data_IF_644106410690
#
_entry.id   IF_644106410690
#
_cell.length_a   1.000
_cell.length_b   1.000
_cell.length_c   1.000
_cell.angle_alpha   90.00
_cell.angle_beta   90.00
_cell.angle_gamma   90.00
#
_symmetry.space_group_name_H-M   'P 1'
#
loop_
_entity.id
_entity.type
_entity.pdbx_description
1 polymer ?
#
# COMPACT_ATOMS: atom_id res chain seq x y z
N UNK A 1 6.26 -13.21 3.75
CA UNK A 1 5.57 -12.54 4.45
C UNK A 1 5.54 -10.99 4.65
N UNK A 2 6.85 -11.15 4.91
CA UNK A 2 7.24 -9.19 5.33
C UNK A 2 7.67 -8.48 3.82
N UNK A 3 7.39 -9.12 2.90
CA UNK A 3 7.44 -8.44 1.51
C UNK A 3 6.02 -7.91 0.90
N UNK A 4 4.68 -8.22 1.85
CA UNK A 4 3.46 -8.55 1.80
C UNK A 4 3.02 -6.76 2.27
N UNK A 5 4.11 -6.35 3.66
CA UNK A 5 3.73 -5.15 3.79
C UNK A 5 3.74 -4.24 2.61
N UNK A 6 5.15 -4.40 2.56
CA UNK A 6 5.47 -3.49 0.82
C UNK A 6 4.15 -3.10 -0.29
N UNK A 7 3.65 -4.39 -0.68
CA UNK A 7 2.79 -4.29 -1.77
C UNK A 7 2.06 -3.74 -1.30
N UNK A 8 0.89 -3.74 -0.23
CA UNK A 8 0.11 -3.17 0.56
C UNK A 8 -0.01 -1.67 0.77
N UNK A 9 1.54 -1.36 1.52
CA UNK A 9 1.89 0.20 1.43
C UNK A 9 2.28 0.72 0.16
N UNK A 10 2.21 0.09 -0.93
CA UNK A 10 2.06 0.66 -2.31
C UNK A 10 1.03 0.83 -3.02
N UNK A 11 -0.18 -0.13 -2.76
CA UNK A 11 -1.49 0.24 -2.82
C UNK A 11 -1.91 1.23 -2.43
N UNK A 12 -1.43 1.62 -0.81
CA UNK A 12 -2.01 2.42 0.22
C UNK A 12 -2.01 3.71 -0.48
N UNK A 13 -0.54 4.05 -0.73
CA UNK A 13 0.11 5.67 -1.06
C UNK A 13 -0.03 5.58 -2.58
N UNK A 14 -0.67 5.10 -3.71
CA UNK A 14 -0.74 4.95 -4.89
C UNK A 14 -2.77 5.37 -4.62
N UNK A 15 -3.23 4.90 -4.22
CA UNK A 15 -4.45 5.34 -3.80
C UNK A 15 -4.51 6.45 -3.66
N UNK A 16 -4.38 7.07 -2.40
CA UNK A 16 -4.36 8.08 -2.05
C UNK A 16 -3.52 9.60 -2.56
N UNK A 17 -2.47 9.13 -3.75
CA UNK A 17 -2.20 9.77 -4.41
C UNK A 17 -3.61 10.10 -5.23
N UNK A 18 -4.31 9.43 -6.21
CA UNK A 18 -5.05 9.22 -6.78
C UNK A 18 -6.24 10.26 -6.57
N UNK A 19 -6.59 9.77 -5.04
CA UNK A 19 -7.62 10.73 -4.92
C UNK A 19 -7.47 12.69 -3.82
N UNK A 20 -5.72 12.59 -4.39
CA UNK A 20 -5.22 13.45 -3.37
C UNK A 20 -5.61 13.89 -1.77
N UNK A 21 -5.36 12.40 -1.51
CA UNK A 21 -5.77 11.99 0.10
C UNK A 21 -7.01 12.60 0.91
N UNK A 22 -8.15 13.12 -0.35
CA UNK A 22 -9.67 13.70 0.48
C UNK A 22 -10.52 12.20 -0.09
N UNK A 23 -10.27 11.97 1.17
CA UNK A 23 -11.93 10.96 1.75
C UNK A 23 -12.92 11.23 2.20
N UNK A 24 -13.35 12.67 2.40
CA UNK A 24 -14.22 13.04 3.14
C UNK A 24 -15.58 12.49 2.62
N UNK A 25 -15.59 12.42 1.54
CA UNK A 25 -17.15 12.03 1.04
C UNK A 25 -17.33 10.64 0.88
N UNK A 26 -18.67 9.91 1.55
CA UNK A 26 -18.74 8.50 1.01
C UNK A 26 -18.42 7.53 0.09
N UNK A 27 -18.77 8.06 -1.57
CA UNK A 27 -18.43 8.23 -2.94
C UNK A 27 -16.56 7.53 -3.27
N UNK A 28 -15.98 8.63 -2.61
CA UNK A 28 -14.94 8.62 -2.47
C UNK A 28 -14.08 7.73 -2.10
N UNK A 29 -14.61 7.87 -0.67
CA UNK A 29 -14.07 6.83 0.37
C UNK A 29 -14.58 4.98 0.07
N UNK A 30 -15.28 4.83 -0.65
CA UNK A 30 -15.89 3.68 -1.37
C UNK A 30 -15.15 3.65 -2.69
N UNK A 31 -14.79 4.55 -3.79
CA UNK A 31 -13.71 4.28 -5.16
C UNK A 31 -12.41 4.48 -4.12
N UNK A 32 -12.04 4.94 -3.66
CA UNK A 32 -10.65 4.73 -2.67
C UNK A 32 -10.35 3.50 -2.07
N UNK A 33 -11.39 2.53 -1.74
CA UNK A 33 -11.17 1.32 -1.10
C UNK A 33 -11.11 0.18 -2.25
N UNK A 34 -12.15 0.66 -3.96
CA UNK A 34 -12.19 -0.14 -4.43
C UNK A 34 -10.66 -0.08 -5.26
N UNK A 35 -9.95 0.77 -5.31
CA UNK A 35 -8.76 1.39 -5.62
C UNK A 35 -7.81 0.27 -5.21
N UNK A 36 -7.54 0.14 -3.79
CA UNK A 36 -7.14 -0.37 -2.98
C UNK A 36 -7.20 -1.72 -3.29
N UNK A 37 -8.17 -2.36 -2.90
CA UNK A 37 -8.50 -3.68 -3.85
C UNK A 37 -8.16 -4.07 -4.81
N UNK A 38 -8.40 -3.29 -5.76
CA UNK A 38 -7.94 -3.30 -7.20
C UNK A 38 -6.55 -4.05 -7.69
N UNK A 39 -5.63 -2.42 -6.81
CA UNK A 39 -4.37 -2.71 -7.12
C UNK A 39 -3.65 -3.66 -5.87
N UNK A 40 -4.13 -4.11 -5.04
CA UNK A 40 -3.42 -5.03 -3.89
C UNK A 40 -4.35 -6.31 -4.36
N UNK A 41 -4.84 -6.74 -5.68
CA UNK A 41 -5.71 -8.05 -5.83
C UNK A 41 -6.84 -8.00 -4.73
N UNK A 42 -6.87 -7.57 -3.40
CA UNK A 42 -7.71 -7.52 -2.50
C UNK A 42 -6.81 -7.35 -1.20
N UNK A 43 -6.06 -8.71 -0.93
CA UNK A 43 -4.89 -8.71 0.16
C UNK A 43 -4.16 -9.91 -0.27
N UNK A 44 -3.13 -9.79 -1.72
CA UNK A 44 -3.40 -11.12 -2.57
C UNK A 44 -2.99 -12.72 -1.70
N UNK A 45 -4.16 -13.69 -1.44
CA UNK A 45 -3.98 -14.65 -0.75
C UNK A 45 -3.15 -15.49 -1.50
N UNK A 46 -2.01 -15.68 -0.97
CA UNK A 46 -0.69 -16.44 -1.15
C UNK A 46 0.00 -16.07 -1.67
N UNK A 47 0.24 -14.94 -2.35
CA UNK A 47 0.86 -14.57 -2.80
C UNK A 47 2.55 -13.72 -2.14
N UNK A 48 3.56 -14.93 -2.61
CA UNK A 48 4.56 -14.90 -1.58
C UNK A 48 5.56 -14.21 -2.92
N UNK A 49 6.35 -12.76 -2.40
CA UNK A 49 7.40 -11.92 -3.00
C UNK A 49 8.95 -12.79 -2.68
N UNK A 50 9.53 -13.10 -3.29
CA UNK A 50 11.03 -12.99 -3.08
C UNK A 50 11.59 -11.89 -2.46
N UNK A 51 11.43 -11.06 -3.07
CA UNK A 51 12.24 -9.78 -3.15
C UNK A 51 11.58 -8.27 -3.18
N UNK A 52 11.87 -7.38 -2.21
CA UNK A 52 11.72 -6.50 -2.22
C UNK A 52 11.03 -5.22 -4.04
N UNK A 53 12.29 -5.63 -4.60
CA UNK A 53 11.97 -5.32 -6.22
C UNK A 53 10.66 -5.97 -6.67
N UNK A 54 10.53 -7.45 -6.98
CA UNK A 54 9.37 -8.01 -7.01
C UNK A 54 8.06 -7.66 -6.46
N UNK A 55 7.96 -7.32 -5.24
CA UNK A 55 6.73 -6.77 -4.79
C UNK A 55 6.57 -5.41 -5.32
N UNK A 56 7.47 -4.66 -5.42
CA UNK A 56 7.44 -3.13 -6.39
C UNK A 56 7.11 -2.98 -7.51
N UNK A 57 7.23 -4.26 -7.78
CA UNK A 57 7.05 -4.01 -9.42
C UNK A 57 5.83 -4.47 -10.05
N UNK A 58 5.29 -5.72 -8.93
CA UNK A 58 4.31 -6.32 -9.00
C UNK A 58 2.78 -4.96 -8.84
N UNK A 59 2.98 -4.32 -7.91
CA UNK A 59 2.41 -3.17 -7.19
C UNK A 59 2.28 -2.05 -8.82
N UNK A 60 3.91 -1.75 -9.45
CA UNK A 60 3.77 -1.41 -10.95
C UNK A 60 2.66 -1.78 -12.06
N UNK A 61 2.99 -3.44 -11.94
CA UNK A 61 2.17 -3.68 -13.21
C UNK A 61 0.51 -3.86 -12.94
N UNK A 62 0.60 -4.13 -11.57
CA UNK A 62 -1.14 -3.95 -10.77
C UNK A 62 -1.74 -2.58 -11.12
N UNK A 63 -1.28 -1.68 -11.60
CA UNK A 63 -1.49 0.02 -12.00
C UNK A 63 -1.83 -0.26 -13.43
N UNK A 64 -0.62 -0.72 -14.03
CA UNK A 64 -0.34 -0.67 -15.21
C UNK A 64 -1.64 -1.55 -16.17
N UNK A 65 -1.58 -2.72 -15.31
CA UNK A 65 -2.88 -3.74 -15.80
C UNK A 65 -4.18 -3.74 -15.60
N UNK A 66 -4.75 -2.29 -14.66
CA UNK A 66 -5.89 -1.31 -13.87
C UNK A 66 -6.09 -0.18 -14.88
N UNK A 67 -7.19 0.09 -14.51
CA UNK A 67 -7.89 0.93 -14.68
C UNK A 67 -7.39 2.53 -14.75
N UNK A 68 -5.88 2.32 -14.57
CA UNK A 68 -5.24 4.05 -13.87
C UNK A 68 -3.86 4.12 -14.82
N UNK A 69 -4.22 3.61 -15.59
CA UNK A 69 -3.18 3.98 -16.82
C UNK A 69 -2.25 5.13 -17.55
N UNK A 70 -3.33 6.36 -17.55
CA UNK A 70 -3.22 7.44 -17.85
C UNK A 70 -2.25 8.36 -17.20
N UNK A 71 -1.35 8.10 -15.83
CA UNK A 71 -0.33 9.01 -14.91
C UNK A 71 0.48 7.77 -15.61
N UNK A 72 1.48 8.59 -15.99
CA UNK A 72 3.13 7.63 -16.09
C UNK A 72 3.85 7.72 -15.60
N UNK A 73 3.98 8.62 -14.29
CA UNK A 73 4.74 8.94 -13.26
C UNK A 73 4.15 8.27 -11.83
N UNK A 74 2.95 8.35 -11.90
CA UNK A 74 2.11 8.24 -10.81
C UNK A 74 2.31 6.57 -10.18
N UNK A 75 2.65 5.57 -10.94
CA UNK A 75 3.55 4.20 -9.95
C UNK A 75 4.70 4.66 -9.75
N UNK A 76 5.34 5.59 -9.98
CA UNK A 76 7.10 5.76 -9.56
C UNK A 76 6.83 6.69 -8.03
N UNK A 77 5.91 7.56 -8.35
CA UNK A 77 5.79 8.73 -7.22
C UNK A 77 5.05 7.67 -6.07
N UNK A 78 4.42 6.69 -6.55
CA UNK A 78 3.58 5.67 -4.87
C UNK A 78 5.44 4.83 -4.44
N UNK A 79 6.11 4.48 -5.50
CA UNK A 79 7.19 3.48 -4.83
C UNK A 79 7.99 4.53 -4.00
N UNK A 80 8.27 5.92 -4.47
CA UNK A 80 8.91 6.57 -3.61
C UNK A 80 8.49 7.42 -2.19
N UNK A 81 6.95 7.27 -2.50
CA UNK A 81 5.52 7.37 -1.21
C UNK A 81 5.95 5.62 -0.08
N UNK A 82 6.13 4.84 -0.91
CA UNK A 82 6.32 3.86 0.21
C UNK A 82 7.79 3.64 1.07
N UNK A 83 8.81 4.53 0.41
CA UNK A 83 10.05 4.41 0.76
C UNK A 83 10.01 5.43 1.75
N UNK A 84 9.34 6.36 1.76
CA UNK A 84 9.20 7.35 2.44
C UNK A 84 8.55 7.10 3.86
N UNK A 85 7.08 6.23 3.58
CA UNK A 85 6.57 6.10 4.77
C UNK A 85 7.13 4.71 5.68
N UNK A 86 8.34 4.34 4.91
CA UNK A 86 8.86 2.97 5.71
C UNK A 86 10.10 3.65 6.47
N UNK A 87 10.69 4.80 5.83
CA UNK A 87 11.50 5.38 6.26
C UNK A 87 11.65 6.51 7.81
N UNK A 88 10.31 7.11 7.67
CA UNK A 88 10.03 7.88 8.45
C UNK A 88 10.86 9.23 8.54
N UNK A 89 10.14 10.05 9.54
CA UNK A 89 11.18 11.08 9.45
C UNK A 89 12.59 11.26 10.33
N UNK A 90 12.75 10.15 11.28
CA UNK A 90 13.95 9.69 11.85
C UNK A 90 13.88 8.51 12.34
N UNK A 91 15.08 7.72 13.06
CA UNK A 91 14.76 6.08 12.99
C UNK A 91 14.17 6.16 14.34
N UNK A 92 13.76 7.05 15.22
CA UNK A 92 13.28 6.62 16.80
C UNK A 92 11.55 6.60 16.47
N UNK A 93 10.80 7.30 15.35
CA UNK A 93 9.92 7.15 14.98
C UNK A 93 9.77 6.78 13.87
N UNK A 94 10.30 5.83 12.94
CA UNK A 94 10.23 4.93 11.58
C UNK A 94 9.30 4.21 11.88
N UNK A 95 8.89 3.23 12.68
CA UNK A 95 8.20 2.04 12.64
C UNK A 95 6.73 2.79 12.99
N UNK A 96 6.55 4.36 13.75
CA UNK A 96 5.31 4.46 14.24
C UNK A 96 4.75 5.19 12.52
N UNK A 97 5.60 5.88 11.65
CA UNK A 97 5.19 6.04 10.53
C UNK A 97 4.32 4.63 9.93
N UNK A 98 5.01 3.59 9.45
CA UNK A 98 4.54 2.54 8.54
C UNK A 98 3.15 1.78 9.79
N UNK A 99 3.18 1.86 11.60
CA UNK A 99 1.94 1.74 12.06
C UNK A 99 0.74 2.94 11.92
N UNK A 100 0.77 4.09 11.59
CA UNK A 100 0.45 4.90 11.30
C UNK A 100 -0.33 4.96 9.65
N UNK A 101 0.07 4.76 8.84
CA UNK A 101 -0.18 4.12 7.39
C UNK A 101 -1.02 3.13 7.47
N UNK A 102 -0.50 1.89 8.11
CA UNK A 102 -1.55 0.78 8.26
C UNK A 102 -2.45 0.74 8.82
N UNK A 103 -2.78 1.21 10.20
CA UNK A 103 -4.11 1.97 10.92
C UNK A 103 -4.91 2.57 10.38
N UNK A 104 -4.20 3.60 9.82
CA UNK A 104 -5.36 4.67 8.96
C UNK A 104 -6.11 3.86 7.97
N UNK A 105 -5.32 3.02 7.19
CA UNK A 105 -5.43 2.17 5.51
C UNK A 105 -6.62 1.18 6.52
N UNK A 106 -6.51 0.33 7.20
CA UNK A 106 -7.16 -0.52 7.96
C UNK A 106 -8.63 0.25 8.56
N UNK A 107 -8.66 1.00 9.23
CA UNK A 107 -9.95 2.26 9.13
C UNK A 107 -10.43 2.33 8.36
N UNK A 108 -9.90 3.10 6.98
CA UNK A 108 -10.45 3.49 5.91
C UNK A 108 -11.61 2.15 5.36
N UNK A 109 -10.95 1.18 5.22
CA UNK A 109 -11.64 -0.23 5.00
C UNK A 109 -12.96 -0.50 5.90
N UNK A 110 -12.94 -0.14 7.08
CA UNK A 110 -13.65 -0.67 8.03
C UNK A 110 -14.53 0.64 8.34
N UNK A 111 -14.54 1.84 7.60
CA UNK A 111 -15.42 2.38 7.36
C UNK A 111 -16.45 2.41 5.83
N UNK A 112 -15.35 2.10 4.66
CA UNK A 112 -16.01 1.76 3.35
C UNK A 112 -17.04 0.71 3.61
N UNK A 113 -16.50 -0.65 4.40
CA UNK A 113 -17.89 -1.50 4.56
C UNK A 113 -18.99 -1.30 5.47
N UNK A 114 -18.74 -0.55 5.64
CA UNK A 114 -20.47 0.32 6.38
C UNK A 114 -21.04 0.74 5.18
N UNK A 115 -20.76 1.13 3.87
CA UNK A 115 -21.20 2.12 3.20
C UNK A 115 -21.56 0.93 1.46
N UNK A 116 -20.77 -0.30 2.05
CA UNK A 116 -20.94 -1.36 0.72
C UNK A 116 -22.59 -2.19 0.94
N UNK A 117 -23.26 -2.79 -0.07
CA UNK A 117 -24.01 -3.73 0.09
C UNK A 117 -24.12 -5.08 0.08
N UNK A 118 -24.57 -5.98 0.24
CA UNK A 118 -24.28 -7.28 1.27
C UNK A 118 -22.81 -8.47 0.04
N UNK A 119 -23.19 -8.31 -1.07
CA UNK A 119 -21.97 -9.27 -1.93
C UNK A 119 -20.92 -8.18 -2.31
N UNK A 120 -20.82 -7.46 -1.89
CA UNK A 120 -18.81 -7.05 -2.02
C UNK A 120 -18.50 -6.86 -0.65
N UNK A 121 -19.13 -7.42 0.32
CA UNK A 121 -18.96 -7.43 1.62
C UNK A 121 -17.29 -8.49 2.17
N UNK A 122 -17.36 -10.02 1.19
CA UNK A 122 -16.49 -10.68 1.41
C UNK A 122 -15.17 -10.51 1.21
N UNK A 123 -14.75 -9.55 0.32
CA UNK A 123 -13.12 -9.11 0.21
C UNK A 123 -12.61 -8.00 1.42
N UNK A 124 -13.92 -7.13 1.37
CA UNK A 124 -13.67 -6.16 2.41
C UNK A 124 -13.70 -6.37 3.87
N UNK A 125 -13.85 -8.10 4.47
CA UNK A 125 -14.03 -8.37 5.76
C UNK A 125 -12.46 -9.15 6.15
N UNK A 126 -11.74 -9.69 5.27
CA UNK A 126 -10.26 -10.22 4.98
C UNK A 126 -9.46 -8.76 5.29
N UNK A 127 -9.86 -7.63 4.18
CA UNK A 127 -8.85 -6.39 4.06
C UNK A 127 -8.44 -5.90 5.31
N UNK A 128 -9.24 -5.87 6.56
CA UNK A 128 -9.10 -5.07 7.46
C UNK A 128 -7.79 -5.76 8.56
N UNK A 129 -8.34 -7.05 8.52
CA UNK A 129 -7.94 -8.44 9.50
C UNK A 129 -6.34 -8.10 8.80
N UNK A 130 -5.49 -8.58 7.61
CA UNK A 130 -4.49 -8.60 7.35
C UNK A 130 -3.96 -6.99 7.14
N UNK A 131 -4.20 -6.01 7.45
CA UNK A 131 -3.78 -4.89 8.17
C UNK A 131 -3.19 -5.18 9.08
N UNK A 132 -4.38 -5.29 10.19
CA UNK A 132 -3.84 -5.84 11.87
C UNK A 132 -2.93 -6.52 11.84
N UNK A 133 -3.31 -7.94 11.37
CA UNK A 133 -2.22 -9.09 11.24
C UNK A 133 -0.48 -8.45 10.75
N UNK A 134 -0.40 -7.22 9.31
CA UNK A 134 0.90 -6.66 9.00
C UNK A 134 1.16 -5.59 10.47
N UNK A 135 0.09 -4.59 10.57
CA UNK A 135 0.39 -3.66 12.20
C UNK A 135 1.22 -4.79 13.32
N UNK A 136 1.08 -6.23 13.78
CA UNK A 136 1.42 -6.59 14.57
C UNK A 136 2.72 -6.88 14.51
N UNK A 137 2.94 -7.55 12.88
CA UNK A 137 3.97 -8.19 12.16
C UNK A 137 5.41 -6.59 12.12
N UNK A 138 4.92 -5.17 11.68
CA UNK A 138 5.77 -4.08 11.72
C UNK A 138 5.90 -3.68 12.96
N UNK A 139 5.15 -3.76 13.99
CA UNK A 139 5.72 -3.71 15.25
C UNK A 139 6.36 -4.17 16.31
N UNK A 140 6.74 -5.70 15.81
CA UNK A 140 7.72 -6.58 16.02
C UNK A 140 9.27 -6.89 15.45
N UNK A 141 9.27 -6.24 14.18
CA UNK A 141 10.37 -6.19 13.23
C UNK A 141 10.77 -4.77 12.86
N UNK A 142 10.68 -4.31 13.63
CA UNK A 142 11.74 -2.92 13.59
C UNK A 142 12.68 -2.55 12.79
N UNK A 143 13.93 -3.66 12.74
CA UNK A 143 15.02 -3.84 11.87
C UNK A 143 15.18 -4.11 10.43
N UNK A 144 13.63 -4.76 10.21
CA UNK A 144 13.06 -5.31 9.02
C UNK A 144 12.88 -4.28 8.05
N UNK A 145 12.13 -3.52 8.93
CA UNK A 145 11.26 -2.27 8.04
C UNK A 145 12.48 -1.13 7.57
N UNK A 146 13.83 -0.88 8.58
CA UNK A 146 14.93 -0.35 8.28
C UNK A 146 15.35 -0.49 6.69
N UNK A 147 15.48 -2.31 6.58
CA UNK A 147 16.11 -2.77 5.12
C UNK A 147 15.12 -2.93 4.23
N UNK A 148 14.07 -3.09 4.63
CA UNK A 148 12.61 -2.90 3.91
C UNK A 148 12.86 -1.24 2.87
N UNK A 149 12.89 -0.16 3.84
CA UNK A 149 12.90 1.35 3.37
C UNK A 149 14.12 1.48 2.57
N UNK A 150 15.65 1.01 2.75
CA UNK A 150 16.65 1.13 1.81
C UNK A 150 16.45 0.54 0.80
N UNK A 151 15.69 -0.95 0.76
CA UNK A 151 15.40 -1.55 -0.52
C UNK A 151 14.40 -1.08 -1.64
N UNK A 152 13.10 -0.15 -0.95
CA UNK A 152 12.36 0.57 -1.29
C UNK A 152 12.50 1.89 -2.42
N UNK A 153 13.62 2.44 -1.84
CA UNK A 153 14.57 3.93 -1.73
C UNK A 153 15.44 3.57 -3.14
N UNK A 154 15.97 2.50 -3.07
CA UNK A 154 17.00 1.89 -4.35
C UNK A 154 15.74 1.23 -5.28
N UNK A 155 14.71 0.68 -5.22
CA UNK A 155 13.98 0.05 -6.21
C UNK A 155 13.41 1.62 -7.45
N UNK A 156 13.03 2.92 -6.06
CA UNK A 156 12.76 3.77 -6.79
C UNK A 156 13.58 4.48 -7.62
N UNK A 157 14.84 4.30 -7.58
CA UNK A 157 15.75 4.73 -7.48
C UNK A 157 15.80 4.12 -9.32
N UNK A 158 16.47 3.06 -8.94
CA UNK A 158 16.35 2.45 -10.48
C UNK A 158 14.98 2.33 -11.15
N UNK A 159 13.97 2.21 -10.81
CA UNK A 159 12.60 2.90 -11.99
C UNK A 159 12.56 3.70 -12.43
N UNK A 160 12.78 4.94 -11.36
CA UNK A 160 13.19 6.21 -12.21
C UNK A 160 14.22 6.46 -13.37
N UNK A 161 15.43 5.74 -13.09
CA UNK A 161 16.75 6.22 -14.13
C UNK A 161 15.97 5.52 -15.29
N UNK A 162 14.92 4.16 -15.44
CA UNK A 162 14.85 3.40 -16.92
C UNK A 162 13.53 4.20 -17.30
N UNK A 163 13.21 5.47 -16.65
CA UNK A 163 12.05 6.01 -17.52
C UNK A 163 12.48 7.80 -17.90
N UNK A 164 14.13 7.48 -17.77
CA UNK A 164 14.97 9.07 -18.23
C UNK A 164 15.28 8.46 -20.09
#
# INVERSE_FOLDING_TARGET
MELGSLFHLYAYTFSLKLYNGDLSEDLMLQEFCETVLGVSGVLNSRQVFSSTAEAMQAGVQAVLSGRYTSDPEGPSEAMKSVAHVLMGENKTSQKYYTLAALSHLAGLLRNAKKLVEKECKKKLFEAPKKCEFLLAWANEHEDTLMLLAVEAQMEFKIHRDRLK
#
